data_IF_438400390719
#
_entry.id   IF_438400390719
#
_cell.length_a   1.000
_cell.length_b   1.000
_cell.length_c   1.000
_cell.angle_alpha   90.00
_cell.angle_beta   90.00
_cell.angle_gamma   90.00
#
_symmetry.space_group_name_H-M   'P 1'
#
loop_
_entity.id
_entity.type
_entity.pdbx_description
1 polymer ?
#
# COMPACT_ATOMS: atom_id res chain seq x y z
N UNK A 1 -3.97 -19.70 5.87
CA UNK A 1 -3.12 -19.28 5.50
C UNK A 1 -2.01 -18.77 5.71
N UNK A 2 -0.84 -19.13 6.55
CA UNK A 2 0.15 -18.35 7.39
C UNK A 2 0.54 -16.47 6.73
N UNK A 3 0.32 -15.60 7.81
CA UNK A 3 1.18 -14.54 7.19
C UNK A 3 2.53 -14.45 7.52
N UNK A 4 3.52 -14.09 6.46
CA UNK A 4 4.70 -14.17 6.43
C UNK A 4 4.89 -12.58 6.06
N UNK A 5 6.40 -12.43 6.04
CA UNK A 5 6.54 -10.69 6.16
C UNK A 5 7.09 -10.67 4.69
N UNK A 6 7.17 -11.38 3.74
CA UNK A 6 6.90 -11.35 2.19
C UNK A 6 5.58 -10.96 1.37
N UNK A 7 4.19 -11.22 2.03
CA UNK A 7 3.18 -11.07 1.81
C UNK A 7 3.08 -9.37 0.95
N UNK A 8 2.50 -9.51 0.06
CA UNK A 8 2.07 -7.90 -0.54
C UNK A 8 0.45 -8.02 -0.10
N UNK A 9 0.51 -6.56 0.02
CA UNK A 9 -0.97 -6.55 0.30
C UNK A 9 -1.86 -6.29 -0.54
N UNK A 10 -1.25 -5.61 -1.50
CA UNK A 10 -2.42 -5.50 -3.35
C UNK A 10 -2.71 -7.28 -3.73
N UNK A 11 -1.49 -7.50 -3.71
CA UNK A 11 -1.30 -9.09 -4.86
C UNK A 11 -1.46 -10.32 -4.06
N UNK A 12 -0.76 -10.42 -3.15
CA UNK A 12 -1.26 -11.79 -2.48
C UNK A 12 -2.55 -11.52 -1.32
N UNK A 13 -3.08 -10.69 -0.50
CA UNK A 13 -4.22 -10.57 -0.38
C UNK A 13 -5.62 -10.09 -1.03
N UNK A 14 -5.11 -9.64 -1.88
CA UNK A 14 -5.68 -8.85 -3.10
C UNK A 14 -6.66 -7.63 -2.30
N UNK A 15 -5.89 -7.33 -1.38
CA UNK A 15 -6.80 -6.11 -0.55
C UNK A 15 -7.32 -4.65 -2.20
N UNK A 16 -8.40 -3.85 -1.64
CA UNK A 16 -8.45 -2.69 -2.21
C UNK A 16 -8.16 -1.42 -1.65
N UNK A 17 -7.81 -0.39 -2.52
CA UNK A 17 -7.50 1.15 -2.39
C UNK A 17 -7.91 1.95 -0.57
N UNK A 18 -9.84 0.98 -0.58
CA UNK A 18 -9.89 1.56 0.54
C UNK A 18 -9.37 0.67 1.58
N UNK A 19 -9.50 -0.60 1.61
CA UNK A 19 -9.49 -1.45 2.62
C UNK A 19 -7.77 -0.86 3.04
N UNK A 20 -6.96 -1.15 2.24
CA UNK A 20 -5.94 -0.15 2.40
C UNK A 20 -5.31 1.04 2.86
N UNK A 21 -6.13 2.13 3.00
CA UNK A 21 -6.05 2.74 3.41
C UNK A 21 -6.64 2.79 4.80
N UNK A 22 -7.90 2.35 5.23
CA UNK A 22 -8.32 1.70 6.13
C UNK A 22 -7.69 0.96 7.69
N UNK A 23 -6.92 -0.36 6.70
CA UNK A 23 -5.28 -0.96 7.11
C UNK A 23 -4.64 0.14 7.97
N UNK A 24 -4.10 0.95 6.93
CA UNK A 24 -3.59 2.25 7.22
C UNK A 24 -3.23 2.99 8.36
N UNK A 25 -4.18 3.46 8.29
CA UNK A 25 -5.16 4.52 9.17
C UNK A 25 -5.15 3.71 10.70
N UNK A 26 -5.32 3.00 10.57
CA UNK A 26 -5.46 1.75 12.17
C UNK A 26 -4.13 1.58 12.73
N UNK A 27 -3.56 0.66 11.97
CA UNK A 27 -1.68 0.62 11.85
C UNK A 27 -1.25 1.78 12.09
N UNK A 28 -1.30 2.94 11.78
CA UNK A 28 -0.76 4.70 12.28
C UNK A 28 -1.06 4.89 13.76
N UNK A 29 -2.52 4.55 14.16
CA UNK A 29 -3.02 4.91 14.35
C UNK A 29 -2.85 4.00 16.07
N UNK A 30 -2.95 2.81 15.83
CA UNK A 30 -2.97 2.03 17.15
C UNK A 30 -1.44 1.31 17.52
N UNK A 31 -0.54 1.79 16.24
CA UNK A 31 1.31 1.14 16.97
C UNK A 31 1.45 2.74 17.10
N UNK A 32 0.98 3.52 17.26
CA UNK A 32 1.71 5.05 17.33
C UNK A 32 2.70 5.03 16.14
N UNK A 33 2.63 4.82 14.87
CA UNK A 33 3.72 5.25 13.91
C UNK A 33 3.47 6.44 13.63
N UNK A 34 4.42 7.38 13.50
CA UNK A 34 4.30 8.66 12.53
C UNK A 34 4.11 8.59 11.21
N UNK A 35 3.13 9.03 10.75
CA UNK A 35 2.52 8.53 8.85
C UNK A 35 3.71 9.48 8.42
N UNK A 36 3.99 10.42 8.42
CA UNK A 36 5.40 11.03 7.53
C UNK A 36 4.49 11.61 6.09
N UNK A 37 5.25 11.40 5.13
CA UNK A 37 4.71 11.42 4.20
C UNK A 37 3.92 10.03 2.99
N UNK A 38 3.44 9.20 3.81
CA UNK A 38 2.90 8.32 3.04
C UNK A 38 1.60 8.59 2.63
N UNK A 39 1.49 8.23 0.92
CA UNK A 39 0.53 8.58 0.62
C UNK A 39 0.06 6.40 -0.17
N UNK A 40 -1.26 6.75 -0.01
CA UNK A 40 -2.20 5.37 -0.53
C UNK A 40 -1.48 5.29 -2.20
N UNK A 41 -1.72 6.58 -2.65
CA UNK A 41 -1.43 6.63 -4.28
C UNK A 41 -0.01 6.23 -4.49
N UNK A 42 0.76 5.73 -3.65
CA UNK A 42 1.99 5.56 -4.18
C UNK A 42 2.14 3.66 -4.59
N UNK A 43 0.92 3.17 -3.67
CA UNK A 43 0.90 2.25 -4.00
C UNK A 43 -0.42 1.77 -4.81
N UNK A 44 -1.67 2.35 -4.92
CA UNK A 44 -3.10 2.29 -5.49
C UNK A 44 -2.70 3.82 -6.33
N UNK A 45 -2.18 3.79 -7.30
CA UNK A 45 -1.99 5.17 -8.44
C UNK A 45 -3.41 5.11 -9.05
N UNK A 46 -4.18 6.59 -9.17
CA UNK A 46 -5.22 6.96 -9.97
C UNK A 46 -4.41 6.72 -11.34
N UNK A 47 -5.55 5.45 -11.79
CA UNK A 47 -5.47 5.24 -12.99
C UNK A 47 -5.72 6.67 -14.48
N UNK A 48 -5.17 7.09 -15.32
CA UNK A 48 -6.16 8.11 -16.38
C UNK A 48 -7.18 7.25 -17.11
N UNK A 49 -8.38 7.66 -16.34
CA UNK A 49 -9.16 7.45 -17.48
C UNK A 49 -9.19 7.91 -18.98
N UNK A 50 -8.84 6.36 -19.30
CA UNK A 50 -8.93 6.46 -20.87
C UNK A 50 -10.49 6.22 -21.62
N UNK A 51 -10.19 6.88 -22.12
CA UNK A 51 -11.90 7.05 -23.14
C UNK A 51 -11.93 6.71 -24.79
N UNK A 52 -10.39 5.51 -24.85
CA UNK A 52 -10.24 4.97 -25.98
C UNK A 52 -10.35 3.48 -26.09
N UNK A 53 -11.50 2.63 -26.41
CA UNK A 53 -11.82 1.50 -26.10
C UNK A 53 -10.65 0.57 -26.92
N UNK A 54 -9.81 1.22 -27.50
CA UNK A 54 -8.53 0.24 -28.17
C UNK A 54 -7.32 0.40 -27.71
N UNK A 55 -7.15 1.27 -26.55
CA UNK A 55 -5.96 1.58 -25.78
C UNK A 55 -5.89 1.00 -24.53
N UNK A 56 -5.29 -0.11 -24.70
CA UNK A 56 -4.88 -0.96 -23.38
C UNK A 56 -3.95 -0.06 -22.59
N UNK A 57 -4.52 0.61 -21.43
CA UNK A 57 -4.04 1.74 -20.15
C UNK A 57 -2.92 0.66 -19.78
N UNK A 58 -1.03 0.94 -20.05
CA UNK A 58 -0.38 0.31 -19.10
C UNK A 58 -0.38 -0.14 -17.61
N UNK A 59 -0.02 -0.90 -17.14
CA UNK A 59 -0.43 -1.43 -15.75
C UNK A 59 0.70 -0.25 -15.48
N UNK A 60 0.81 0.85 -14.45
CA UNK A 60 1.20 1.80 -13.68
C UNK A 60 2.35 0.82 -12.82
N UNK A 61 3.23 0.52 -13.18
CA UNK A 61 4.50 0.26 -12.03
C UNK A 61 4.37 1.02 -10.40
N UNK A 62 4.23 -0.04 -9.25
CA UNK A 62 3.94 0.76 -8.13
C UNK A 62 5.21 -0.17 -7.17
N UNK A 63 5.38 0.55 -6.18
CA UNK A 63 6.56 -0.32 -4.98
C UNK A 63 5.82 -1.69 -4.55
N UNK A 64 6.74 -1.93 -3.88
CA UNK A 64 5.90 -3.72 -3.28
C UNK A 64 5.42 -2.78 -1.68
N UNK A 65 4.31 -3.50 -1.84
CA UNK A 65 3.61 -3.08 -0.44
C UNK A 65 3.00 -3.98 0.80
N UNK A 66 4.02 -4.77 1.72
CA UNK A 66 4.75 -6.05 2.27
C UNK A 66 4.24 -5.62 3.56
N UNK A 67 3.38 -6.99 4.28
CA UNK A 67 4.25 -6.82 5.30
C UNK A 67 5.56 -6.09 6.51
N UNK A 68 6.51 -6.74 5.65
CA UNK A 68 7.64 -6.42 6.34
C UNK A 68 8.08 -4.98 6.33
N UNK A 69 7.50 -4.24 5.32
CA UNK A 69 7.48 -2.51 5.45
C UNK A 69 6.51 -1.98 6.79
N UNK A 70 5.58 -2.71 6.84
CA UNK A 70 4.59 -2.49 8.08
C UNK A 70 5.43 -2.61 9.72
N UNK A 71 6.10 -4.13 9.69
CA UNK A 71 6.80 -4.54 10.38
C UNK A 71 8.36 -3.19 10.76
N UNK A 72 8.51 -3.04 10.35
CA UNK A 72 9.93 -1.69 9.66
C UNK A 72 9.12 -0.59 10.43
N UNK A 73 8.49 -0.54 10.27
CA UNK A 73 7.67 1.23 10.49
C UNK A 73 7.47 1.19 11.70
N UNK A 74 6.77 0.33 12.16
CA UNK A 74 6.57 -0.07 13.52
C UNK A 74 7.31 -0.24 14.45
N UNK A 75 9.04 -0.68 14.04
CA UNK A 75 9.81 -0.44 15.12
C UNK A 75 10.85 0.43 15.19
N UNK A 76 10.65 1.35 14.11
CA UNK A 76 11.05 2.46 13.86
C UNK A 76 10.00 3.75 14.66
N UNK A 77 9.17 3.53 14.85
CA UNK A 77 7.79 4.42 15.13
C UNK A 77 7.66 5.25 14.44
N UNK A 78 7.64 5.40 13.00
CA UNK A 78 7.44 6.06 11.76
C UNK A 78 7.82 5.36 10.60
N UNK A 79 6.86 5.89 9.40
CA UNK A 79 6.90 5.57 8.16
C UNK A 79 8.19 5.55 7.36
N UNK A 80 8.88 4.49 6.75
CA UNK A 80 10.12 4.82 6.49
C UNK A 80 10.01 4.62 4.92
N UNK A 81 9.09 4.78 3.70
CA UNK A 81 8.60 4.54 2.41
C UNK A 81 8.30 5.91 1.60
N UNK A 82 8.89 6.50 1.14
CA UNK A 82 8.38 7.72 0.08
C UNK A 82 7.80 6.95 -1.02
#
# INVERSE_FOLDING_TARGET
MELTPEIDLDTDLSIDELEAEDLMNKFFEKLNVERGNFRIETYFPNHPFSWHPFKKTEPVPVPDFTISMLIESAKAGKWLYD
#
